data_IF_737192193425
#
_entry.id   IF_737192193425
#
_cell.length_a   1.000
_cell.length_b   1.000
_cell.length_c   1.000
_cell.angle_alpha   90.00
_cell.angle_beta   90.00
_cell.angle_gamma   90.00
#
_symmetry.space_group_name_H-M   'P 1'
#
loop_
_entity.id
_entity.type
_entity.pdbx_description
1 polymer ?
#
# COMPACT_ATOMS: atom_id res chain seq x y z
N UNK A 1 3.06 -11.69 10.08
CA UNK A 1 2.49 -12.61 8.80
C UNK A 1 3.00 -12.13 7.22
N UNK A 2 2.27 -10.54 6.82
CA UNK A 2 2.91 -9.56 5.94
C UNK A 2 4.61 -9.85 6.22
N UNK A 3 5.29 -9.15 7.26
CA UNK A 3 6.91 -8.93 7.16
C UNK A 3 7.48 -10.40 7.67
N UNK A 4 6.41 -11.76 7.63
CA UNK A 4 7.13 -13.09 7.67
C UNK A 4 7.26 -13.39 6.05
N UNK A 5 6.24 -13.44 5.15
CA UNK A 5 6.47 -13.41 3.62
C UNK A 5 7.37 -12.87 3.09
N UNK A 6 8.10 -11.38 3.47
CA UNK A 6 8.63 -10.58 3.23
C UNK A 6 10.06 -11.58 3.73
N UNK A 7 10.22 -11.49 4.73
CA UNK A 7 11.49 -12.12 5.24
C UNK A 7 11.91 -13.67 4.84
N UNK A 8 10.74 -14.32 3.93
CA UNK A 8 10.72 -15.56 3.31
C UNK A 8 10.96 -15.66 1.79
N UNK A 9 10.50 -14.24 1.37
CA UNK A 9 10.59 -13.76 -0.24
C UNK A 9 12.15 -13.91 -0.50
N UNK A 10 12.36 -14.37 -1.55
CA UNK A 10 13.90 -13.75 -2.49
C UNK A 10 14.01 -12.60 -2.70
N UNK A 11 15.58 -12.30 -2.50
CA UNK A 11 15.72 -10.63 -2.26
C UNK A 11 15.17 -9.75 -3.83
N UNK A 12 14.79 -8.71 -3.18
CA UNK A 12 13.89 -7.74 -4.10
C UNK A 12 14.41 -7.01 -4.71
N UNK A 13 15.14 -6.90 -5.77
CA UNK A 13 16.15 -5.94 -6.06
C UNK A 13 15.39 -4.79 -6.94
N UNK A 14 16.35 -3.46 -7.07
CA UNK A 14 15.97 -2.59 -8.14
C UNK A 14 14.57 -1.98 -7.38
N UNK A 15 14.27 -1.88 -6.20
CA UNK A 15 13.15 -1.08 -5.12
C UNK A 15 13.86 0.26 -4.79
N UNK A 16 13.10 1.54 -4.96
CA UNK A 16 12.73 2.76 -4.84
C UNK A 16 12.77 2.79 -3.62
N UNK A 17 12.57 2.46 -2.36
CA UNK A 17 12.70 2.73 -1.21
C UNK A 17 12.16 1.23 -0.55
N UNK A 18 12.93 1.06 0.29
CA UNK A 18 12.91 -0.11 1.40
C UNK A 18 12.50 -0.89 2.94
N UNK A 19 10.90 -0.01 3.15
CA UNK A 19 10.72 0.52 3.97
C UNK A 19 8.90 -0.10 4.09
N UNK A 20 8.39 -0.61 3.08
CA UNK A 20 6.88 -1.19 2.95
C UNK A 20 6.73 -1.28 1.27
N UNK A 21 5.74 -2.40 0.95
CA UNK A 21 5.09 -2.67 0.05
C UNK A 21 3.58 -1.67 -0.18
N UNK A 22 3.59 -1.80 -1.75
CA UNK A 22 2.65 -1.06 -2.22
C UNK A 22 1.33 -2.52 -2.11
N UNK A 23 -0.09 -2.03 -1.99
CA UNK A 23 -1.07 -2.36 -1.63
C UNK A 23 -2.00 -1.51 -2.68
N UNK A 24 -3.20 -2.41 -3.00
CA UNK A 24 -3.97 -1.89 -3.93
C UNK A 24 -4.93 -0.96 -3.68
N UNK A 25 -4.41 0.21 -3.21
CA UNK A 25 -5.02 1.70 -3.22
C UNK A 25 -4.77 2.99 -3.88
N UNK A 26 -5.38 4.09 -4.24
CA UNK A 26 -4.61 4.83 -4.52
C UNK A 26 -5.77 6.13 -4.60
N UNK A 27 -5.58 7.44 -4.99
CA UNK A 27 -6.41 8.38 -4.92
C UNK A 27 -6.68 8.93 -5.80
N UNK A 28 -5.70 8.52 -7.33
CA UNK A 28 -5.86 9.16 -8.85
C UNK A 28 -7.08 9.58 -9.20
N UNK A 29 -8.13 9.76 -8.94
CA UNK A 29 -9.37 9.95 -9.25
C UNK A 29 -10.06 11.31 -8.96
N UNK A 30 -9.41 11.43 -7.40
CA UNK A 30 -9.52 12.69 -6.95
C UNK A 30 -8.64 12.57 -5.35
N UNK A 31 -7.97 13.72 -5.41
CA UNK A 31 -7.10 13.71 -4.45
C UNK A 31 -7.64 14.06 -2.92
N UNK A 32 -7.36 12.95 -2.14
CA UNK A 32 -7.71 12.76 -0.85
C UNK A 32 -9.27 11.97 -0.51
N UNK A 33 -9.35 10.88 -1.97
CA UNK A 33 -10.45 10.17 -1.99
C UNK A 33 -10.06 8.61 -2.36
N UNK A 34 -9.59 8.29 -1.21
CA UNK A 34 -8.47 6.64 -1.82
C UNK A 34 -9.47 5.54 -1.68
N UNK A 35 -9.05 4.94 -2.78
CA UNK A 35 -10.14 3.59 -3.23
C UNK A 35 -9.02 2.92 -3.48
N UNK A 36 -10.09 1.89 -3.19
CA UNK A 36 -8.93 0.27 -3.80
C UNK A 36 -8.85 -0.13 -5.54
N UNK A 37 -7.75 -0.87 -5.95
CA UNK A 37 -8.31 -1.07 -7.40
C UNK A 37 -9.29 -1.95 -8.03
N UNK A 38 -10.13 -2.22 -7.12
CA UNK A 38 -11.50 -2.49 -7.39
C UNK A 38 -12.72 -1.24 -7.16
N UNK A 39 -12.53 -0.40 -7.00
CA UNK A 39 -12.91 1.30 -7.06
C UNK A 39 -14.22 1.50 -6.01
N UNK A 40 -13.46 0.23 -4.61
CA UNK A 40 -14.40 0.49 -3.37
C UNK A 40 -13.66 1.26 -2.36
N UNK A 41 -14.04 2.80 -1.65
CA UNK A 41 -13.26 3.35 -0.82
C UNK A 41 -12.51 2.63 0.51
N UNK A 42 -11.72 3.00 0.74
CA UNK A 42 -10.75 2.20 1.55
C UNK A 42 -11.65 2.13 2.77
N UNK A 43 -12.28 3.28 3.44
CA UNK A 43 -12.71 3.25 4.27
C UNK A 43 -13.89 1.82 4.74
N UNK A 44 -14.93 1.57 3.17
CA UNK A 44 -14.99 0.12 3.36
C UNK A 44 -14.91 -1.15 3.20
N UNK A 45 -13.17 -1.15 3.50
CA UNK A 45 -12.83 -2.11 3.64
C UNK A 45 -12.18 -2.51 4.49
N UNK A 46 -12.60 -1.35 5.74
CA UNK A 46 -12.03 -1.76 6.96
C UNK A 46 -10.64 -1.49 7.47
N UNK A 47 -9.94 -1.25 6.68
CA UNK A 47 -8.36 -0.85 6.94
C UNK A 47 -8.11 0.46 6.49
N UNK A 48 -8.14 1.39 7.33
CA UNK A 48 -7.86 3.15 7.25
C UNK A 48 -6.99 3.74 8.47
N UNK A 49 -5.92 2.93 8.08
CA UNK A 49 -4.69 3.41 8.72
C UNK A 49 -3.42 3.69 8.66
N UNK A 50 -3.47 4.61 8.42
CA UNK A 50 -2.33 5.66 7.81
C UNK A 50 -1.29 6.23 9.05
N UNK A 51 0.05 6.64 8.64
CA UNK A 51 1.21 6.81 9.54
C UNK A 51 1.54 8.05 9.91
N UNK A 52 1.63 8.66 11.11
CA UNK A 52 1.92 9.84 11.24
C UNK A 52 1.23 11.10 10.53
N UNK A 53 1.37 11.38 9.59
CA UNK A 53 0.89 12.65 8.98
C UNK A 53 0.41 12.42 7.58
N UNK A 54 0.68 11.02 7.16
CA UNK A 54 -0.25 10.60 6.25
C UNK A 54 -1.35 10.42 6.02
N UNK A 55 -2.73 10.37 4.98
CA UNK A 55 -1.71 10.62 3.66
C UNK A 55 -1.35 12.74 3.45
N UNK A 56 -0.12 12.56 3.48
CA UNK A 56 0.40 13.85 3.47
C UNK A 56 0.63 15.00 1.67
N UNK A 57 0.62 14.11 0.52
CA UNK A 57 0.85 14.26 -1.03
C UNK A 57 2.11 14.87 -1.00
N UNK A 58 3.23 14.68 -0.40
CA UNK A 58 4.54 15.54 -0.57
C UNK A 58 5.15 15.42 -1.97
N UNK A 59 4.71 16.88 -2.13
CA UNK A 59 5.62 17.23 -3.41
C UNK A 59 4.08 17.32 -4.45
N UNK A 60 3.04 16.91 -3.93
CA UNK A 60 1.66 16.74 -4.79
C UNK A 60 1.78 15.97 -5.91
N UNK A 61 2.33 14.99 -5.51
CA UNK A 61 1.87 14.03 -6.24
C UNK A 61 2.23 12.23 -5.45
N UNK A 62 1.71 12.02 -4.80
CA UNK A 62 1.81 10.62 -4.08
C UNK A 62 0.28 10.09 -3.78
N UNK A 63 0.53 9.60 -4.90
CA UNK A 63 -1.11 9.20 -5.75
C UNK A 63 -1.27 7.18 -4.99
N UNK A 64 -0.64 6.71 -4.84
CA UNK A 64 -0.50 5.55 -4.53
C UNK A 64 0.31 5.22 -3.01
N UNK A 65 -0.43 3.88 -2.90
CA UNK A 65 -0.64 3.55 -1.24
C UNK A 65 0.08 2.35 -0.79
N UNK A 66 0.95 2.72 -0.33
CA UNK A 66 2.04 1.35 0.66
C UNK A 66 1.38 0.83 1.93
N UNK A 67 1.55 -0.30 2.52
CA UNK A 67 1.89 -0.19 3.74
C UNK A 67 3.30 -0.77 4.59
N UNK A 68 3.90 -0.18 5.53
CA UNK A 68 4.67 -0.02 5.58
C UNK A 68 4.86 -0.88 6.82
N UNK A 69 6.50 -1.69 6.71
CA UNK A 69 7.18 -2.67 7.73
C UNK A 69 8.16 -2.52 8.46
N UNK A 70 8.95 -1.07 7.87
CA UNK A 70 9.91 -0.73 8.99
C UNK A 70 9.83 0.17 10.01
N UNK A 71 9.38 1.14 9.29
CA UNK A 71 9.78 2.63 9.96
C UNK A 71 8.09 3.01 10.49
N UNK A 72 7.08 2.68 10.42
CA UNK A 72 5.66 3.04 11.30
C UNK A 72 5.05 1.43 11.13
N UNK A 73 5.17 0.46 11.64
CA UNK A 73 4.70 -1.18 10.54
C UNK A 73 3.15 -1.62 11.28
N UNK A 74 2.79 -1.50 9.72
CA UNK A 74 1.26 -1.94 9.81
C UNK A 74 0.71 -0.65 9.60
N UNK A 75 1.55 0.49 9.21
CA UNK A 75 0.27 2.12 8.86
C UNK A 75 0.53 2.36 7.08
N UNK A 76 -0.57 3.04 6.43
CA UNK A 76 0.02 3.34 5.31
C UNK A 76 0.50 4.36 5.21
N UNK A 77 1.18 4.84 3.86
CA UNK A 77 2.10 5.43 3.39
C UNK A 77 1.03 6.27 2.23
N UNK A 78 1.21 7.02 1.33
CA UNK A 78 1.24 7.25 -0.35
C UNK A 78 2.57 7.74 -0.69
N UNK A 79 2.88 7.75 -1.87
CA UNK A 79 4.30 7.99 -2.47
C UNK A 79 3.68 7.97 -3.40
N UNK A 80 4.74 8.35 -5.03
CA UNK A 80 4.45 8.21 -6.29
C UNK A 80 4.26 7.38 -6.75
N UNK A 81 3.35 6.93 -7.71
CA UNK A 81 2.78 5.59 -8.33
C UNK A 81 4.20 4.95 -8.98
N UNK A 82 4.72 5.97 -9.61
CA UNK A 82 6.51 5.36 -10.50
C UNK A 82 7.07 4.86 -9.65
N UNK A 83 7.23 4.80 -8.47
CA UNK A 83 8.23 4.15 -7.20
C UNK A 83 8.21 2.61 -7.57
N UNK A 84 9.34 2.21 -7.81
CA UNK A 84 9.67 0.86 -7.53
C UNK A 84 9.39 0.37 -6.26
N UNK A 85 8.19 -0.28 -5.86
CA UNK A 85 7.99 -0.98 -4.45
C UNK A 85 7.74 -2.33 -4.68
N UNK A 86 7.76 -3.69 -3.76
CA UNK A 86 7.48 -4.90 -3.24
C UNK A 86 5.57 -4.57 -3.53
N UNK A 87 5.13 -5.83 -3.77
CA UNK A 87 3.09 -5.87 -3.77
C UNK A 87 3.28 -6.63 -2.92
N UNK A 88 1.96 -6.19 -2.05
CA UNK A 88 1.55 -7.88 -1.25
C UNK A 88 -0.27 -7.90 -2.14
N UNK A 89 0.12 -8.89 -2.92
CA UNK A 89 -1.15 -9.55 -3.66
C UNK A 89 -2.34 -10.34 -2.41
N UNK A 90 -3.47 -9.82 -2.70
CA UNK A 90 -4.38 -10.69 -1.98
C UNK A 90 -4.82 -12.15 -3.01
N UNK A 91 -5.13 -13.25 -2.88
CA UNK A 91 -5.95 -14.32 -3.69
C UNK A 91 -7.44 -13.73 -2.70
N UNK A 92 -8.52 -14.33 -4.18
CA UNK A 92 -9.59 -13.71 -3.41
C UNK A 92 -9.54 -15.70 -2.53
N UNK A 93 -10.31 -15.53 -1.64
CA UNK A 93 -10.88 -16.93 -0.73
C UNK A 93 -11.66 -17.49 -2.25
N UNK A 94 -11.26 -19.00 -2.53
CA UNK A 94 -12.09 -19.60 -3.14
C UNK A 94 -12.95 -20.06 -2.47
N UNK A 95 -14.31 -19.57 -3.04
CA UNK A 95 -15.69 -20.52 -2.56
C UNK A 95 -16.21 -21.53 -3.59
N UNK A 96 -15.85 -22.58 -2.69
CA UNK A 96 -15.87 -23.38 -2.94
C UNK A 96 -17.70 -23.46 -2.87
N UNK A 97 -18.16 -23.33 -3.72
CA UNK A 97 -19.83 -23.72 -4.02
C UNK A 97 -19.61 -25.45 -4.63
#
# INVERSE_FOLDING_TARGET
ILSDLLKNSESIMGISWDGGAWVGIHDLYAEGEWVTIFNDPVDSRGFNRWGGANPDNAGGKENCGNLMYKHVPGKLNDLPCGNKQPFWCEIPEVQIV
#
